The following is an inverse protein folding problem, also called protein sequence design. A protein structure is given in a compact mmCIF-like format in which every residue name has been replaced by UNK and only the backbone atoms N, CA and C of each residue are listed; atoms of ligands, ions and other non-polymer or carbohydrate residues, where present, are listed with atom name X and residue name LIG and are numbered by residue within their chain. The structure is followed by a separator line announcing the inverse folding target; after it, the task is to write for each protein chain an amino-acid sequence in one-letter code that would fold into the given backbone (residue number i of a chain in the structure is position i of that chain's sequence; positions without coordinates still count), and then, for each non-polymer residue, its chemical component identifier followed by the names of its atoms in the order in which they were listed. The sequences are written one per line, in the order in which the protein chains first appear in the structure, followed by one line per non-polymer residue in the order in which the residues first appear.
data_IF_315562058853
#
_entry.id   IF_315562058853
#
_cell.length_a   1.000
_cell.length_b   1.000
_cell.length_c   1.000
_cell.angle_alpha   90.00
_cell.angle_beta   90.00
_cell.angle_gamma   90.00
#
_symmetry.space_group_name_H-M   'P 1'
#
loop_
_entity.id
_entity.type
_entity.pdbx_description
1 polymer ?
#
# COMPACT_ATOMS: atom_id res chain seq x y z
N UNK A 1 30.42 16.16 -4.40
CA UNK A 1 29.72 16.03 -3.68
C UNK A 1 29.44 15.14 -2.57
N UNK A 2 29.81 15.09 -1.36
CA UNK A 2 29.73 14.03 -0.52
C UNK A 2 28.81 13.26 -0.61
N UNK A 3 29.09 11.90 -0.14
CA UNK A 3 27.98 10.95 -0.60
C UNK A 3 26.60 11.27 0.41
N UNK A 4 26.85 11.79 1.80
CA UNK A 4 25.85 11.88 2.85
C UNK A 4 25.38 13.12 2.50
N UNK A 5 25.30 14.01 1.51
CA UNK A 5 24.73 15.46 1.14
C UNK A 5 23.11 14.59 0.14
N UNK A 6 23.87 13.77 -0.68
CA UNK A 6 22.65 13.44 -1.49
C UNK A 6 21.74 12.18 -0.36
N UNK A 7 22.04 11.75 0.34
CA UNK A 7 21.16 10.83 1.41
C UNK A 7 20.23 12.24 2.03
N UNK A 8 20.66 13.07 2.50
CA UNK A 8 20.51 14.18 3.53
C UNK A 8 19.37 14.65 2.59
N UNK A 9 19.48 14.90 1.55
CA UNK A 9 18.18 15.76 0.51
C UNK A 9 17.25 14.43 0.34
N UNK A 10 17.53 13.75 -0.32
CA UNK A 10 16.50 12.38 -0.67
C UNK A 10 15.78 12.30 0.45
N UNK A 11 16.03 11.86 1.92
CA UNK A 11 15.14 11.74 2.95
C UNK A 11 14.61 13.30 3.40
N UNK A 12 15.11 14.16 3.29
CA UNK A 12 14.43 15.73 3.37
C UNK A 12 13.22 15.91 2.27
N UNK A 13 13.18 15.97 1.13
CA UNK A 13 12.25 15.18 -0.22
C UNK A 13 11.08 14.30 0.31
N UNK A 14 11.24 13.52 1.15
CA UNK A 14 10.61 11.97 1.45
C UNK A 14 9.92 12.77 3.06
N UNK A 15 10.73 13.07 4.17
CA UNK A 15 9.62 14.40 4.83
C UNK A 15 8.78 15.23 4.47
N UNK A 16 9.08 15.83 3.99
CA UNK A 16 8.29 16.59 2.61
C UNK A 16 6.84 16.12 2.14
N UNK A 17 7.18 14.82 1.71
CA UNK A 17 6.18 14.27 0.85
C UNK A 17 5.23 13.87 2.04
N UNK A 18 5.94 13.47 2.67
CA UNK A 18 4.72 13.15 4.12
C UNK A 18 3.74 13.94 4.62
N UNK A 19 4.61 14.98 4.57
CA UNK A 19 3.54 16.22 5.10
C UNK A 19 2.86 16.35 4.68
N UNK A 20 3.11 16.25 3.10
CA UNK A 20 1.49 17.00 1.99
C UNK A 20 0.61 15.79 2.17
N UNK A 21 1.38 14.54 2.55
CA UNK A 21 0.53 13.47 2.12
C UNK A 21 -0.43 13.00 3.67
N UNK A 22 -0.14 13.93 4.59
CA UNK A 22 -0.49 13.59 5.98
C UNK A 22 -1.67 15.24 6.10
N UNK A 23 -1.20 16.25 5.64
CA UNK A 23 -2.40 17.31 5.12
C UNK A 23 -3.42 16.96 4.59
N UNK A 24 -3.16 16.44 3.47
CA UNK A 24 -4.47 16.04 2.30
C UNK A 24 -5.13 15.00 2.67
N UNK A 25 -4.84 14.24 4.01
CA UNK A 25 -5.78 13.40 4.16
C UNK A 25 -6.74 13.69 5.20
N UNK A 26 -7.66 13.45 4.76
CA UNK A 26 -9.17 13.27 5.57
C UNK A 26 -9.47 12.43 6.66
N UNK A 27 -9.01 13.38 7.90
CA UNK A 27 -8.74 12.59 8.94
C UNK A 27 -10.35 12.10 9.85
N UNK A 28 -11.23 13.18 9.57
CA UNK A 28 -12.33 13.18 10.28
C UNK A 28 -13.65 13.09 9.04
N UNK A 29 -14.74 12.20 9.76
CA UNK A 29 -15.68 11.99 8.74
C UNK A 29 -16.33 13.25 8.17
N UNK A 30 -16.75 13.70 7.52
CA UNK A 30 -17.75 14.88 6.51
C UNK A 30 -18.69 14.38 6.52
N UNK A 31 -20.14 15.53 6.20
CA UNK A 31 -20.78 14.89 5.30
C UNK A 31 -20.72 16.78 3.91
N UNK A 32 -21.19 16.31 2.88
CA UNK A 32 -21.41 17.72 2.33
C UNK A 32 -22.72 17.50 1.56
N UNK A 33 -22.97 18.76 1.29
CA UNK A 33 -24.69 19.00 0.77
C UNK A 33 -24.11 19.45 -0.45
N UNK A 34 -24.23 18.99 -1.73
CA UNK A 34 -24.46 19.15 -3.16
C UNK A 34 -25.90 19.85 -3.34
N UNK A 35 -25.66 20.89 -4.50
CA UNK A 35 -26.60 21.48 -5.40
C UNK A 35 -27.02 20.59 -6.25
N UNK A 36 -28.41 21.04 -7.32
CA UNK A 36 -28.58 20.63 -8.49
C UNK A 36 -27.30 20.39 -9.44
N UNK A 37 -26.64 21.69 -9.55
CA UNK A 37 -25.41 21.45 -10.29
C UNK A 37 -24.15 20.58 -9.93
N UNK A 38 -24.32 19.91 -9.02
CA UNK A 38 -23.31 19.59 -8.21
C UNK A 38 -22.13 20.11 -7.26
N UNK A 39 -22.44 21.40 -7.19
CA UNK A 39 -21.60 21.98 -6.17
C UNK A 39 -22.08 21.86 -4.93
N UNK A 40 -20.78 21.71 -4.19
CA UNK A 40 -20.67 21.62 -2.87
C UNK A 40 -21.13 22.87 -1.87
N UNK A 41 -22.67 22.78 -1.03
CA UNK A 41 -22.99 23.95 -0.60
C UNK A 41 -22.80 23.92 0.89
N UNK A 42 -22.67 23.20 1.26
CA UNK A 42 -22.34 23.15 3.09
C UNK A 42 -21.33 21.52 3.28
N UNK A 43 -20.46 22.26 3.55
CA UNK A 43 -19.59 20.50 4.41
C UNK A 43 -19.51 20.92 5.81
N UNK A 44 -19.94 19.71 6.62
CA UNK A 44 -20.53 19.74 7.75
C UNK A 44 -19.26 18.18 8.69
N UNK A 45 -18.11 18.82 9.05
CA UNK A 45 -17.80 18.01 9.88
C UNK A 45 -18.55 17.47 11.22
N UNK A 46 -17.49 16.02 11.56
CA UNK A 46 -18.32 15.23 12.58
C UNK A 46 -18.21 13.77 12.96
N UNK A 47 -18.70 12.49 13.49
CA UNK A 47 -18.36 11.28 13.40
C UNK A 47 -19.58 10.65 12.93
N UNK A 48 -19.32 9.60 12.00
CA UNK A 48 -20.48 8.54 11.12
C UNK A 48 -20.29 7.64 12.88
N UNK A 49 -21.54 7.27 13.31
CA UNK A 49 -21.49 6.12 13.71
C UNK A 49 -22.48 4.74 13.16
N UNK A 50 -21.44 3.72 13.49
CA UNK A 50 -21.98 2.73 12.56
C UNK A 50 -21.49 2.15 11.42
N UNK A 51 -22.23 1.77 10.50
CA UNK A 51 -21.64 1.26 8.98
C UNK A 51 -21.71 2.90 7.76
N UNK A 52 -20.44 3.22 7.24
CA UNK A 52 -20.90 3.92 6.90
C UNK A 52 -21.46 4.30 5.12
N UNK A 53 -20.99 2.11 4.88
CA UNK A 53 -21.84 2.02 3.31
C UNK A 53 -23.25 1.88 3.85
N UNK A 54 -23.96 1.89 4.85
CA UNK A 54 -25.50 1.87 4.76
C UNK A 54 -26.52 2.68 4.26
N UNK A 55 -27.47 2.19 3.71
CA UNK A 55 -28.52 3.42 3.06
C UNK A 55 -28.90 4.27 3.76
N UNK A 56 -28.95 4.14 5.29
CA UNK A 56 -28.81 5.19 6.32
C UNK A 56 -27.45 5.29 7.10
N UNK A 57 -27.00 6.41 7.35
CA UNK A 57 -25.71 6.96 8.03
C UNK A 57 -26.50 7.71 9.65
N UNK A 58 -25.88 7.27 10.48
CA UNK A 58 -26.32 8.13 11.81
C UNK A 58 -24.71 8.56 11.88
N UNK A 59 -25.25 10.06 12.06
CA UNK A 59 -24.08 10.96 11.87
C UNK A 59 -24.19 12.08 12.97
N UNK A 60 -22.84 11.81 14.15
CA UNK A 60 -23.18 13.09 15.06
C UNK A 60 -22.49 14.37 14.31
N UNK A 61 -23.01 15.17 14.70
CA UNK A 61 -22.69 16.94 13.85
C UNK A 61 -21.38 17.86 14.91
N UNK A 62 -20.66 17.91 15.14
CA UNK A 62 -19.63 18.77 15.97
C UNK A 62 -20.01 19.92 16.33
N UNK A 63 -20.47 20.73 15.27
CA UNK A 63 -21.33 22.33 15.33
C UNK A 63 -22.42 21.98 16.44
N UNK A 64 -23.53 21.14 16.25
CA UNK A 64 -24.17 21.36 16.55
C UNK A 64 -24.52 19.98 17.99
N UNK A 65 -23.73 18.99 18.23
CA UNK A 65 -23.77 17.57 19.01
C UNK A 65 -25.23 17.31 18.78
N UNK A 66 -25.53 17.20 17.70
CA UNK A 66 -26.85 16.13 17.28
C UNK A 66 -26.04 15.50 16.46
N UNK A 67 -27.59 14.19 16.64
CA UNK A 67 -27.10 12.95 15.78
C UNK A 67 -28.23 13.06 14.97
N UNK A 68 -27.89 13.00 13.52
CA UNK A 68 -28.55 13.38 12.57
C UNK A 68 -28.34 11.69 11.53
N UNK A 69 -29.82 11.46 11.00
CA UNK A 69 -29.48 10.46 10.20
C UNK A 69 -29.70 10.66 9.16
N UNK A 70 -29.20 10.68 8.19
CA UNK A 70 -28.45 10.75 6.69
C UNK A 70 -29.10 10.17 5.76
N UNK A 71 -29.50 10.41 5.10
CA UNK A 71 -29.95 8.92 3.84
C UNK A 71 -29.09 9.70 2.87
N UNK A 72 -28.36 8.89 1.94
CA UNK A 72 -27.66 8.91 0.64
C UNK A 72 -28.09 8.68 -0.30
N UNK A 73 -29.89 9.08 -0.71
CA UNK A 73 -30.52 9.21 -1.50
C UNK A 73 -30.80 10.55 -1.80
N UNK A 74 -30.59 11.22 -2.98
CA UNK A 74 -31.35 12.25 -3.40
C UNK A 74 -32.70 12.46 -3.11
N UNK A 75 -33.07 13.26 -1.81
CA UNK A 75 -34.34 13.65 -2.03
C UNK A 75 -34.81 14.25 -2.72
N UNK A 76 -36.14 14.11 -3.23
CA UNK A 76 -37.30 14.86 -4.00
C UNK A 76 -36.78 16.17 -5.02
N UNK A 77 -35.94 17.02 -3.74
CA UNK A 77 -35.44 18.40 -3.76
C UNK A 77 -34.13 18.16 -3.71
N UNK A 78 -33.61 18.27 -5.24
CA UNK A 78 -31.91 19.54 -5.56
C UNK A 78 -31.29 19.46 -4.73
N UNK A 79 -30.67 18.46 -3.83
CA UNK A 79 -29.85 18.45 -3.01
C UNK A 79 -29.37 16.89 -2.49
N UNK A 80 -28.07 16.73 -3.16
CA UNK A 80 -27.53 15.49 -2.95
C UNK A 80 -26.76 15.26 -1.34
N UNK A 81 -26.41 14.34 -0.93
CA UNK A 81 -25.98 14.27 0.22
C UNK A 81 -24.81 13.07 0.42
N UNK A 82 -23.30 13.65 0.05
CA UNK A 82 -22.27 13.41 0.06
C UNK A 82 -21.49 12.83 1.12
N UNK A 83 -21.16 11.92 1.49
CA UNK A 83 -21.34 11.16 2.75
C UNK A 83 -19.61 10.78 2.46
N UNK A 84 -18.65 11.36 3.37
CA UNK A 84 -17.08 11.30 2.78
C UNK A 84 -16.61 10.39 4.38
N UNK A 85 -16.54 9.09 4.86
CA UNK A 85 -15.62 8.73 5.84
C UNK A 85 -14.20 9.14 6.12
N UNK A 86 -14.22 9.50 7.38
CA UNK A 86 -12.42 9.42 7.54
C UNK A 86 -11.74 8.27 7.31
N UNK A 87 -10.21 8.71 7.14
CA UNK A 87 -9.35 7.37 7.03
C UNK A 87 -9.70 6.45 8.31
N UNK A 88 -10.02 6.71 9.50
CA UNK A 88 -10.15 5.85 11.07
C UNK A 88 -11.24 5.38 11.00
N UNK A 89 -12.47 5.79 10.18
CA UNK A 89 -14.40 5.36 9.90
C UNK A 89 -13.79 4.11 8.89
N UNK A 90 -12.60 4.25 8.02
CA UNK A 90 -12.53 2.99 6.83
C UNK A 90 -12.08 1.70 7.95
N UNK A 91 -11.03 2.30 8.46
CA UNK A 91 -10.22 1.33 9.10
C UNK A 91 -10.91 0.35 10.26
N UNK A 92 -11.61 0.90 10.91
CA UNK A 92 -12.92 0.46 11.78
C UNK A 92 -13.76 -0.12 10.81
N UNK A 93 -14.52 -0.08 9.92
CA UNK A 93 -15.21 -0.61 8.96
C UNK A 93 -14.50 -1.76 8.26
N UNK A 94 -13.27 -1.90 8.26
CA UNK A 94 -12.43 -2.79 7.45
C UNK A 94 -13.00 -4.42 7.65
N UNK A 95 -13.01 -4.78 6.63
CA UNK A 95 -14.28 -6.60 6.73
C UNK A 95 -12.54 -7.35 6.72
N UNK A 96 -12.17 -7.69 8.10
CA UNK A 96 -11.47 -8.58 8.30
C UNK A 96 -11.09 -9.71 7.56
N UNK A 97 -12.14 -10.73 7.11
CA UNK A 97 -12.25 -11.72 6.26
C UNK A 97 -11.66 -11.46 4.76
N UNK A 98 -12.58 -10.12 4.42
CA UNK A 98 -11.66 -9.77 3.12
C UNK A 98 -10.49 -9.33 2.94
N UNK A 99 -9.77 -8.80 4.33
CA UNK A 99 -8.53 -8.13 4.21
C UNK A 99 -7.84 -9.19 4.42
N UNK A 100 -8.02 -10.36 4.98
CA UNK A 100 -7.07 -11.65 5.06
C UNK A 100 -6.91 -12.47 4.51
N UNK A 101 -8.12 -12.52 3.12
CA UNK A 101 -7.97 -13.37 1.71
C UNK A 101 -7.00 -12.86 1.10
N UNK A 102 -7.25 -11.32 1.01
CA UNK A 102 -6.25 -10.54 0.11
C UNK A 102 -5.24 -10.76 0.50
N UNK A 103 -4.83 -10.47 1.56
CA UNK A 103 -3.37 -10.86 2.14
C UNK A 103 -2.94 -12.09 1.77
N UNK A 104 -3.64 -13.17 2.03
CA UNK A 104 -3.27 -14.50 2.07
C UNK A 104 -2.76 -14.99 0.22
N UNK A 105 -3.96 -14.21 -0.39
CA UNK A 105 -3.57 -14.09 -2.22
C UNK A 105 -2.17 -13.36 -2.46
N UNK A 106 -2.18 -12.39 -1.68
CA UNK A 106 -0.72 -11.82 -2.10
C UNK A 106 0.22 -12.53 -1.54
N UNK A 107 0.42 -13.06 -0.59
CA UNK A 107 1.51 -14.25 -0.64
C UNK A 107 2.02 -15.13 -1.51
N UNK A 108 0.63 -15.85 -1.53
CA UNK A 108 0.68 -16.54 -2.67
C UNK A 108 1.01 -16.57 -4.10
N UNK A 109 0.32 -15.01 -4.35
CA UNK A 109 0.81 -14.48 -5.31
C UNK A 109 2.74 -14.47 -5.50
N UNK A 110 2.90 -13.78 -4.62
CA UNK A 110 4.46 -13.41 -4.16
C UNK A 110 5.43 -15.11 -4.22
N UNK A 111 4.43 -15.99 -3.70
CA UNK A 111 5.45 -17.59 -3.88
C UNK A 111 5.57 -17.83 -5.20
N UNK A 112 4.52 -17.68 -5.72
CA UNK A 112 4.17 -18.03 -7.23
C UNK A 112 5.18 -17.25 -7.96
N UNK A 113 5.37 -15.92 -8.60
CA UNK A 113 6.16 -15.04 -8.98
C UNK A 113 7.68 -15.12 -8.79
N UNK A 114 8.01 -15.93 -7.78
CA UNK A 114 9.24 -16.43 -6.92
C UNK A 114 9.41 -18.06 -7.53
N UNK A 115 8.51 -18.43 -7.31
CA UNK A 115 9.24 -19.59 -7.82
C UNK A 115 9.86 -19.75 -9.37
N UNK A 116 9.01 -18.58 -10.41
CA UNK A 116 10.02 -18.46 -11.78
C UNK A 116 12.01 -18.02 -11.78
N UNK A 117 12.28 -17.25 -10.77
CA UNK A 117 13.63 -17.78 -10.90
C UNK A 117 14.60 -18.82 -10.04
N UNK A 118 13.47 -19.74 -8.88
CA UNK A 118 13.72 -21.13 -8.95
C UNK A 118 14.10 -21.88 -9.89
N UNK A 119 12.93 -21.67 -10.91
CA UNK A 119 13.78 -22.41 -12.45
C UNK A 119 14.26 -22.27 -12.92
N UNK A 120 14.85 -20.66 -13.01
CA UNK A 120 16.49 -20.54 -13.86
C UNK A 120 17.66 -21.13 -13.05
N UNK A 121 17.54 -20.98 -11.67
CA UNK A 121 18.47 -21.66 -10.71
C UNK A 121 18.58 -22.95 -11.52
N UNK A 122 17.36 -23.77 -11.59
CA UNK A 122 17.34 -25.38 -11.56
C UNK A 122 17.61 -25.39 -13.01
N UNK A 123 17.78 -24.37 -14.07
CA UNK A 123 18.62 -24.66 -15.44
C UNK A 123 19.58 -24.26 -15.25
N UNK A 124 20.11 -23.52 -14.61
CA UNK A 124 21.59 -23.31 -14.72
C UNK A 124 22.67 -24.45 -13.69
N UNK A 125 21.60 -25.40 -13.08
CA UNK A 125 22.46 -26.88 -12.40
C UNK A 125 23.28 -26.29 -11.04
N UNK A 126 22.67 -24.70 -10.76
CA UNK A 126 23.50 -24.11 -9.23
C UNK A 126 22.44 -25.11 -7.81
N UNK A 127 21.94 -26.57 -7.87
CA UNK A 127 21.80 -27.15 -6.93
C UNK A 127 20.67 -26.34 -6.28
N UNK A 128 20.53 -25.28 -5.95
CA UNK A 128 19.69 -24.29 -5.36
C UNK A 128 18.03 -25.11 -4.74
N UNK A 129 17.34 -25.02 -3.52
CA UNK A 129 16.15 -25.94 -3.13
C UNK A 129 15.32 -25.00 -3.02
N UNK A 130 14.06 -24.89 -3.13
CA UNK A 130 12.66 -24.43 -3.74
C UNK A 130 12.49 -23.30 -2.27
N UNK A 131 13.27 -23.08 -1.29
CA UNK A 131 12.84 -22.73 -0.01
C UNK A 131 13.88 -22.24 -0.10
N UNK A 132 15.05 -22.68 -0.22
CA UNK A 132 16.72 -21.18 -0.15
C UNK A 132 16.35 -20.41 -1.45
N UNK A 133 15.81 -20.72 -2.18
CA UNK A 133 15.86 -19.43 -3.15
C UNK A 133 13.96 -18.82 -2.56
N UNK A 134 13.12 -19.32 -2.60
CA UNK A 134 12.08 -18.27 -1.77
C UNK A 134 12.72 -17.81 -0.62
N UNK A 135 13.63 -17.99 0.34
CA UNK A 135 14.40 -17.10 1.19
C UNK A 135 15.07 -16.11 0.79
N UNK A 136 15.85 -16.48 0.13
CA UNK A 136 16.10 -15.37 -0.83
C UNK A 136 16.23 -14.21 -1.79
N UNK A 137 14.53 -14.12 -2.40
CA UNK A 137 13.50 -13.36 -2.76
C UNK A 137 12.78 -12.63 -1.43
N UNK A 138 12.58 -13.08 -0.77
CA UNK A 138 12.35 -12.57 0.23
C UNK A 138 13.34 -11.57 1.17
N UNK A 139 13.90 -11.82 1.23
CA UNK A 139 15.42 -10.92 1.77
C UNK A 139 15.32 -9.87 0.94
N UNK A 140 15.72 -10.26 -0.85
CA UNK A 140 15.56 -8.88 -1.87
C UNK A 140 14.31 -8.41 -1.88
N UNK A 141 13.54 -8.92 -1.62
CA UNK A 141 11.82 -8.10 -1.06
C UNK A 141 12.39 -6.86 -0.50
N UNK A 142 12.48 -7.45 0.94
CA UNK A 142 12.23 -6.75 2.31
C UNK A 142 13.57 -5.67 1.81
N UNK A 143 14.58 -5.51 1.47
CA UNK A 143 15.85 -4.59 1.04
C UNK A 143 15.59 -3.80 0.19
N UNK A 144 14.62 -4.18 -1.20
CA UNK A 144 14.38 -3.36 -2.23
C UNK A 144 12.91 -1.93 -1.40
N UNK A 145 12.11 -2.34 -0.37
CA UNK A 145 11.67 -1.44 0.37
C UNK A 145 12.29 -0.29 1.03
N UNK A 146 13.13 -0.78 1.70
CA UNK A 146 14.11 -0.18 2.98
C UNK A 146 15.19 0.94 2.12
N UNK A 147 16.05 0.12 0.99
CA UNK A 147 16.95 0.84 0.47
C UNK A 147 16.09 2.16 -0.72
N UNK A 148 16.12 3.16 -0.86
CA UNK A 148 16.13 3.80 -1.48
C UNK A 148 16.70 3.69 -3.12
N UNK A 149 16.45 2.74 -3.83
CA UNK A 149 17.11 2.20 -4.83
C UNK A 149 16.25 1.08 -5.74
N UNK A 150 15.91 1.29 -6.31
CA UNK A 150 14.78 0.18 -7.63
C UNK A 150 15.82 -1.48 -7.64
N UNK A 151 17.43 -1.37 -7.46
CA UNK A 151 17.91 -2.35 -7.69
C UNK A 151 19.01 -2.64 -5.82
N UNK A 152 18.72 -2.19 -5.07
CA UNK A 152 19.14 -2.83 -3.76
C UNK A 152 18.84 -4.09 -3.60
N UNK A 153 17.88 -4.58 -3.85
CA UNK A 153 17.47 -5.95 -3.07
C UNK A 153 17.92 -6.92 -4.15
N UNK A 154 17.94 -6.65 -5.21
CA UNK A 154 18.90 -7.80 -6.58
C UNK A 154 20.04 -7.69 -6.34
N UNK A 155 21.01 -7.00 -5.68
CA UNK A 155 22.50 -7.08 -5.62
C UNK A 155 22.54 -8.03 -4.43
N UNK A 156 21.54 -8.05 -3.31
CA UNK A 156 21.67 -8.77 -2.22
C UNK A 156 21.29 -10.29 -2.88
N UNK A 157 20.66 -10.04 -3.30
CA UNK A 157 20.81 -11.69 -3.56
C UNK A 157 20.94 -12.25 -4.34
N UNK A 158 21.89 -11.47 -5.39
CA UNK A 158 23.06 -12.20 -6.52
C UNK A 158 24.01 -12.15 -5.37
N UNK A 159 24.88 -11.18 -4.13
CA UNK A 159 25.59 -11.54 -3.60
C UNK A 159 25.00 -12.70 -2.56
N UNK A 160 24.09 -12.90 -2.49
CA UNK A 160 23.63 -14.36 -1.60
C UNK A 160 24.15 -15.62 -2.35
N UNK A 161 23.51 -15.45 -3.28
CA UNK A 161 23.91 -16.92 -4.34
C UNK A 161 25.40 -16.89 -5.07
N UNK A 162 26.06 -16.09 -5.16
CA UNK A 162 27.66 -15.95 -5.36
C UNK A 162 28.01 -16.51 -4.24
N UNK A 163 27.85 -16.14 -3.29
CA UNK A 163 28.70 -16.63 -2.08
C UNK A 163 27.99 -18.31 -1.77
N UNK A 164 26.95 -18.58 -2.20
CA UNK A 164 26.77 -19.78 -1.84
C UNK A 164 27.13 -20.71 -2.69
N UNK A 165 27.37 -20.37 -4.05
CA UNK A 165 28.28 -20.99 -5.08
C UNK A 165 29.35 -20.73 -5.47
N UNK A 166 30.51 -20.81 -4.61
CA UNK A 166 31.60 -20.55 -4.67
C UNK A 166 32.64 -21.05 -6.14
N UNK A 167 32.03 -21.66 -6.61
CA UNK A 167 32.64 -22.70 -7.60
C UNK A 167 31.82 -21.64 -9.10
N UNK A 168 31.17 -21.10 -9.25
CA UNK A 168 30.68 -20.17 -10.00
C UNK A 168 29.71 -18.75 -9.97
N UNK A 169 30.05 -18.00 -9.73
CA UNK A 169 29.57 -17.00 -9.17
C UNK A 169 29.04 -15.70 -9.83
N UNK A 170 29.49 -16.32 -11.42
CA UNK A 170 29.28 -15.71 -12.35
C UNK A 170 28.08 -15.71 -12.97
N UNK A 171 27.61 -17.39 -13.39
CA UNK A 171 26.12 -17.85 -13.58
C UNK A 171 25.30 -17.57 -12.86
N UNK A 172 25.32 -17.41 -11.37
CA UNK A 172 24.55 -16.86 -10.22
C UNK A 172 23.97 -15.49 -10.71
N UNK A 173 25.27 -14.41 -11.00
CA UNK A 173 24.77 -13.10 -11.47
C UNK A 173 24.24 -13.07 -12.56
N UNK A 174 24.44 -13.74 -13.44
CA UNK A 174 23.44 -13.41 -15.06
C UNK A 174 22.10 -14.17 -14.54
N UNK A 175 22.02 -15.30 -13.93
CA UNK A 175 20.47 -15.29 -14.05
C UNK A 175 19.62 -14.47 -12.98
N UNK A 176 20.51 -13.52 -11.97
CA UNK A 176 19.98 -12.46 -11.19
C UNK A 176 19.18 -11.22 -12.22
N UNK A 177 20.19 -11.06 -13.51
CA UNK A 177 20.47 -9.78 -14.53
C UNK A 177 18.86 -10.33 -15.16
N UNK A 178 18.68 -11.41 -15.53
CA UNK A 178 17.84 -12.22 -16.72
C UNK A 178 16.59 -12.30 -15.69
N UNK A 179 16.50 -12.55 -14.75
CA UNK A 179 15.22 -12.69 -14.16
C UNK A 179 14.31 -11.27 -13.87
N UNK A 180 15.18 -10.31 -14.02
CA UNK A 180 15.29 -8.61 -14.22
C UNK A 180 14.80 -8.04 -15.77
N UNK A 181 15.05 -8.73 -16.68
CA UNK A 181 14.80 -8.54 -18.08
C UNK A 181 13.15 -9.23 -18.46
#
# INVERSE_FOLDING_TARGET
MKPGFILTLKLFVVAVLFAVIFNATEWHDSFSRLDVNGEITTRVEGQIIGHWNGPTVQFLSDESGQLLTLKQNSDGQSTTTLISPGFITYFKNLDLYLFALSSFMFVIFALVINTRWWWLLRANELGVGFWEAQRYSWIGFFFNNIIPGATGGDVIKAIYIARRCQGEPVRALVSVAVDRV
#
